data_IF_266693784778
#
_entry.id   IF_266693784778
#
_cell.length_a   1.000
_cell.length_b   1.000
_cell.length_c   1.000
_cell.angle_alpha   90.00
_cell.angle_beta   90.00
_cell.angle_gamma   90.00
#
_symmetry.space_group_name_H-M   'P 1'
#
loop_
_entity.id
_entity.type
_entity.pdbx_description
1 polymer ?
#
# COMPACT_ATOMS: atom_id res chain seq x y z
N UNK A 1 41.70 -52.33 -41.85
CA UNK A 1 41.59 -50.91 -41.32
C UNK A 1 40.23 -50.33 -40.86
N UNK A 2 39.72 -50.43 -39.68
CA UNK A 2 38.34 -50.22 -39.08
C UNK A 2 38.49 -48.02 -39.36
N UNK A 3 37.23 -47.77 -40.56
CA UNK A 3 36.95 -46.48 -40.06
C UNK A 3 36.02 -45.89 -38.48
N UNK A 4 36.94 -44.95 -38.32
CA UNK A 4 36.34 -44.31 -36.87
C UNK A 4 35.11 -43.52 -37.30
N UNK A 5 33.92 -44.12 -36.51
CA UNK A 5 32.67 -43.15 -36.70
C UNK A 5 32.56 -41.14 -36.30
N UNK A 6 32.46 -40.82 -37.24
CA UNK A 6 32.82 -39.07 -37.24
C UNK A 6 31.69 -38.92 -36.48
N UNK A 7 31.90 -38.47 -35.07
CA UNK A 7 30.46 -37.83 -34.52
C UNK A 7 29.89 -36.66 -34.44
N UNK A 8 29.21 -36.28 -35.14
CA UNK A 8 28.69 -35.08 -36.01
C UNK A 8 28.37 -34.85 -34.61
N UNK A 9 28.67 -33.25 -34.50
CA UNK A 9 28.14 -32.63 -33.15
C UNK A 9 26.77 -31.61 -34.37
N UNK A 10 25.89 -32.15 -33.62
CA UNK A 10 24.25 -31.89 -33.89
C UNK A 10 23.95 -31.28 -32.05
N UNK A 11 23.37 -30.31 -31.69
CA UNK A 11 22.75 -29.08 -32.52
C UNK A 11 22.60 -28.32 -31.42
N UNK A 12 22.72 -26.84 -31.82
CA UNK A 12 22.80 -25.23 -30.79
C UNK A 12 21.08 -25.44 -30.06
N UNK A 13 21.21 -26.02 -28.82
CA UNK A 13 20.36 -26.30 -28.25
C UNK A 13 20.29 -25.00 -27.57
N UNK A 14 19.11 -24.22 -27.73
CA UNK A 14 18.59 -22.93 -27.30
C UNK A 14 18.98 -22.90 -25.06
N UNK A 15 19.55 -21.98 -24.83
CA UNK A 15 20.05 -22.02 -23.42
C UNK A 15 18.27 -22.61 -22.72
N UNK A 16 18.15 -23.30 -21.66
CA UNK A 16 17.27 -23.65 -20.84
C UNK A 16 16.89 -22.39 -19.89
N UNK A 17 15.29 -22.19 -20.13
CA UNK A 17 14.46 -21.16 -19.33
C UNK A 17 14.74 -21.49 -18.22
N UNK A 18 15.20 -20.31 -17.45
CA UNK A 18 14.99 -20.73 -15.48
C UNK A 18 13.75 -20.16 -15.41
N UNK A 19 12.57 -20.65 -14.60
CA UNK A 19 11.20 -20.59 -14.41
C UNK A 19 11.36 -20.12 -12.75
N UNK A 20 11.41 -18.86 -12.43
CA UNK A 20 11.16 -18.27 -11.13
C UNK A 20 9.73 -18.30 -10.57
N UNK A 21 9.50 -18.46 -9.34
CA UNK A 21 8.30 -18.59 -8.39
C UNK A 21 8.32 -17.75 -7.54
N UNK A 22 7.41 -16.51 -7.64
CA UNK A 22 7.27 -15.84 -6.77
C UNK A 22 5.63 -15.72 -5.97
N UNK A 23 5.64 -15.71 -4.30
CA UNK A 23 3.99 -15.29 -4.17
C UNK A 23 4.22 -14.43 -3.18
N UNK A 24 2.63 -14.22 -2.67
CA UNK A 24 2.26 -12.66 -2.30
C UNK A 24 0.51 -12.49 -2.55
N UNK A 25 0.50 -11.71 -1.34
CA UNK A 25 -1.09 -10.87 -1.64
C UNK A 25 -1.34 -9.99 -2.39
N UNK A 26 0.38 -9.12 -2.49
CA UNK A 26 -0.05 -7.83 -3.61
C UNK A 26 -0.93 -6.89 -3.03
N UNK A 27 -1.32 -7.02 -1.60
CA UNK A 27 -2.32 -5.73 -1.38
C UNK A 27 -2.22 -4.45 -1.75
N UNK A 28 -2.98 -3.20 -2.28
CA UNK A 28 -2.74 -2.32 -2.68
C UNK A 28 -0.92 -2.41 -3.43
N UNK A 29 -1.08 -2.69 -4.79
CA UNK A 29 0.38 -2.94 -5.37
C UNK A 29 0.84 -1.79 -5.48
N UNK A 30 2.30 -1.60 -5.53
CA UNK A 30 3.12 -0.35 -5.16
C UNK A 30 4.57 -0.35 -6.07
N UNK A 31 5.10 0.25 -6.24
CA UNK A 31 6.61 0.41 -6.94
C UNK A 31 7.40 -0.70 -6.40
N UNK A 32 7.95 -0.73 -4.52
CA UNK A 32 8.42 -1.68 -3.85
C UNK A 32 7.45 -3.25 -4.28
N UNK A 33 6.58 -3.85 -4.96
CA UNK A 33 6.48 -5.18 -5.38
C UNK A 33 7.01 -5.11 -6.59
N UNK A 34 6.70 -4.10 -8.00
CA UNK A 34 7.25 -3.93 -8.52
C UNK A 34 8.55 -4.33 -9.16
N UNK A 35 9.22 -3.44 -8.29
CA UNK A 35 11.07 -3.81 -8.15
C UNK A 35 11.05 -5.12 -7.92
N UNK A 36 10.36 -5.60 -6.51
CA UNK A 36 10.60 -6.99 -6.32
C UNK A 36 10.30 -8.19 -7.88
N UNK A 37 9.17 -7.96 -8.00
CA UNK A 37 8.96 -8.97 -9.58
C UNK A 37 10.59 -8.69 -10.63
N UNK A 38 10.76 -7.19 -10.54
CA UNK A 38 12.03 -6.73 -11.50
C UNK A 38 13.27 -7.61 -11.03
N UNK A 39 13.31 -7.93 -9.99
CA UNK A 39 14.58 -8.23 -9.29
C UNK A 39 14.44 -10.04 -9.39
N UNK A 40 12.99 -10.79 -9.20
CA UNK A 40 12.95 -12.15 -9.11
C UNK A 40 13.41 -12.75 -10.71
N UNK A 41 12.71 -11.48 -11.24
CA UNK A 41 13.08 -12.04 -12.87
C UNK A 41 14.11 -11.70 -13.57
N UNK A 42 15.15 -10.90 -13.08
CA UNK A 42 16.63 -11.01 -12.65
C UNK A 42 17.26 -12.09 -12.66
N UNK A 43 16.71 -12.98 -12.06
CA UNK A 43 17.32 -14.28 -11.20
C UNK A 43 17.37 -15.54 -12.18
N UNK A 44 16.09 -15.51 -12.87
CA UNK A 44 15.58 -15.85 -14.20
C UNK A 44 15.33 -15.48 -15.01
N UNK A 45 14.95 -16.21 -16.35
CA UNK A 45 14.29 -16.21 -17.69
C UNK A 45 12.75 -16.03 -17.99
N UNK A 46 11.94 -16.38 -17.00
CA UNK A 46 10.90 -15.86 -16.56
C UNK A 46 10.37 -16.19 -15.72
N UNK A 47 8.86 -15.37 -15.00
CA UNK A 47 9.12 -15.07 -13.87
C UNK A 47 7.05 -15.55 -13.64
N UNK A 48 6.74 -16.17 -12.86
CA UNK A 48 5.80 -16.48 -12.66
C UNK A 48 5.40 -16.32 -11.07
N UNK A 49 4.05 -15.15 -10.60
CA UNK A 49 3.65 -14.89 -9.72
C UNK A 49 2.69 -15.72 -8.78
N UNK A 50 2.22 -16.06 -8.13
CA UNK A 50 1.23 -16.69 -7.59
C UNK A 50 0.65 -15.68 -6.36
N UNK A 51 -0.84 -15.02 -6.68
CA UNK A 51 -1.37 -13.86 -5.66
C UNK A 51 -2.24 -15.19 -4.20
N UNK A 52 -1.93 -14.90 -3.77
CA UNK A 52 -2.75 -15.57 -2.32
C UNK A 52 -4.15 -15.19 -2.31
N UNK A 53 -5.02 -16.42 -1.87
CA UNK A 53 -6.16 -15.96 -1.90
C UNK A 53 -6.55 -15.53 -0.92
N UNK A 54 -8.03 -14.32 -0.67
CA UNK A 54 -8.69 -13.76 0.10
C UNK A 54 -8.69 -14.67 1.68
N UNK A 55 -9.39 -15.90 1.05
CA UNK A 55 -9.60 -17.15 2.14
C UNK A 55 -7.94 -17.57 3.01
N UNK A 56 -7.05 -17.20 2.69
CA UNK A 56 -5.85 -17.66 2.87
C UNK A 56 -5.05 -16.53 3.45
N UNK A 57 -5.20 -15.49 3.20
CA UNK A 57 -4.52 -14.27 3.81
C UNK A 57 -5.18 -14.20 4.86
N UNK A 58 -6.67 -14.13 4.97
CA UNK A 58 -7.73 -13.62 6.52
C UNK A 58 -7.40 -14.11 7.12
N UNK A 59 -7.42 -15.59 7.57
CA UNK A 59 -6.48 -16.66 8.09
C UNK A 59 -5.32 -16.50 8.22
N UNK A 60 -4.39 -15.80 8.07
CA UNK A 60 -2.87 -15.59 8.35
C UNK A 60 -2.50 -14.29 8.89
N UNK A 61 -3.21 -13.39 8.39
CA UNK A 61 -2.83 -12.01 8.62
C UNK A 61 -3.86 -11.02 8.39
N UNK A 62 -5.19 -11.17 8.32
CA UNK A 62 -6.41 -10.42 8.50
C UNK A 62 -6.77 -9.94 7.09
N UNK A 63 -8.28 -10.05 6.45
CA UNK A 63 -8.44 -9.85 5.43
C UNK A 63 -7.92 -8.80 4.39
N UNK A 64 -7.46 -8.61 3.37
CA UNK A 64 -7.05 -7.45 2.19
C UNK A 64 -8.31 -6.68 2.00
N UNK A 65 -7.59 -5.40 1.96
CA UNK A 65 -7.92 -4.38 1.12
C UNK A 65 -8.89 -4.59 -0.51
N UNK A 66 -7.81 -5.34 -1.38
CA UNK A 66 -8.43 -5.46 -2.46
C UNK A 66 -9.26 -6.95 -2.36
N UNK A 67 -9.85 -7.11 -3.53
CA UNK A 67 -10.15 -8.72 -3.33
C UNK A 67 -9.54 -9.82 -4.26
N UNK A 68 -9.31 -10.98 -4.51
CA UNK A 68 -8.31 -11.42 -5.40
C UNK A 68 -8.78 -11.12 -6.83
N UNK A 69 -9.37 -10.84 -7.28
CA UNK A 69 -9.29 -10.02 -8.95
C UNK A 69 -8.60 -9.02 -9.25
N UNK A 70 -9.13 -7.72 -8.47
CA UNK A 70 -8.16 -6.62 -8.14
C UNK A 70 -7.01 -6.68 -8.05
N UNK A 71 -6.49 -7.83 -7.69
CA UNK A 71 -4.92 -8.10 -6.68
C UNK A 71 -4.29 -8.99 -8.36
N UNK A 72 -4.93 -10.07 -8.67
CA UNK A 72 -4.44 -10.97 -9.63
C UNK A 72 -4.63 -9.58 -11.19
N UNK A 73 -5.23 -8.54 -11.47
CA UNK A 73 -5.42 -7.38 -12.39
C UNK A 73 -4.20 -7.16 -12.42
N UNK A 74 -3.74 -6.23 -11.37
CA UNK A 74 -2.62 -5.58 -10.88
C UNK A 74 -1.23 -6.29 -11.20
N UNK A 75 -1.35 -7.52 -10.90
CA UNK A 75 -0.24 -8.00 -10.85
C UNK A 75 0.15 -8.54 -12.76
N UNK A 76 -1.36 -9.13 -13.27
CA UNK A 76 -1.26 -9.21 -15.06
C UNK A 76 -0.50 -8.14 -15.39
N UNK A 77 -0.94 -6.90 -15.00
CA UNK A 77 -0.63 -5.43 -15.75
C UNK A 77 0.78 -5.15 -15.50
N UNK A 78 1.68 -5.94 -14.82
CA UNK A 78 3.22 -5.26 -14.11
C UNK A 78 3.90 -6.02 -15.18
N UNK A 79 4.75 -5.12 -16.16
CA UNK A 79 5.56 -6.05 -17.64
C UNK A 79 6.66 -6.89 -16.73
N UNK A 80 6.97 -7.27 -15.66
CA UNK A 80 7.98 -7.58 -15.11
C UNK A 80 7.45 -9.42 -14.84
N UNK A 81 6.13 -9.78 -15.00
CA UNK A 81 5.61 -11.07 -14.60
C UNK A 81 4.74 -11.64 -16.08
N UNK A 82 5.68 -12.82 -16.36
CA UNK A 82 5.11 -13.71 -17.25
C UNK A 82 4.22 -14.53 -17.40
N UNK A 83 3.85 -14.95 -15.72
CA UNK A 83 2.27 -15.71 -15.81
C UNK A 83 1.95 -15.49 -14.51
N UNK A 84 0.58 -15.56 -14.10
CA UNK A 84 0.04 -15.18 -13.27
C UNK A 84 -1.00 -16.63 -12.87
N UNK A 85 -0.28 -17.22 -11.47
CA UNK A 85 -1.20 -18.36 -10.67
C UNK A 85 -1.89 -17.89 -9.48
N UNK A 86 -3.79 -17.97 -10.17
CA UNK A 86 -4.85 -17.87 -8.76
C UNK A 86 -4.91 -18.61 -7.62
N UNK A 87 -5.35 -18.28 -6.65
CA UNK A 87 -5.74 -19.08 -5.38
C UNK A 87 -4.26 -19.85 -5.11
N UNK A 88 -3.23 -18.71 -4.72
CA UNK A 88 -1.88 -19.51 -3.81
C UNK A 88 -2.64 -19.45 -2.21
N UNK A 89 -2.34 -20.52 -1.40
CA UNK A 89 -1.93 -20.66 -0.07
C UNK A 89 -1.39 -19.35 0.41
N UNK A 90 -1.65 -18.74 1.48
CA UNK A 90 -0.54 -17.98 2.05
C UNK A 90 0.94 -18.82 2.78
N UNK A 91 0.30 -20.35 3.73
CA UNK A 91 1.60 -20.85 3.98
C UNK A 91 2.18 -21.52 2.82
N UNK A 92 3.41 -21.74 2.47
CA UNK A 92 3.85 -22.73 1.61
C UNK A 92 3.96 -24.07 1.93
N UNK A 93 2.92 -25.04 1.58
CA UNK A 93 2.87 -26.38 2.34
C UNK A 93 3.97 -26.91 1.52
N UNK A 94 4.37 -28.23 1.28
CA UNK A 94 5.22 -29.37 0.66
C UNK A 94 4.41 -29.70 -0.42
N UNK A 95 3.08 -30.05 -0.07
CA UNK A 95 2.14 -30.82 -1.42
C UNK A 95 1.54 -28.96 -2.08
N UNK A 96 1.92 -28.11 -1.77
CA UNK A 96 1.43 -26.90 -3.15
C UNK A 96 3.12 -27.26 -4.20
N UNK A 97 3.78 -27.03 -2.80
CA UNK A 97 5.43 -26.67 -3.26
C UNK A 97 5.59 -27.82 -4.29
N UNK A 98 5.57 -28.98 -4.41
CA UNK A 98 5.54 -29.96 -5.31
C UNK A 98 4.82 -29.78 -6.48
N UNK A 99 3.49 -29.81 -6.26
CA UNK A 99 2.51 -29.22 -7.13
C UNK A 99 3.06 -27.56 -8.26
N UNK A 100 3.46 -26.34 -7.42
CA UNK A 100 4.86 -25.98 -8.21
C UNK A 100 4.88 -26.24 -9.16
N UNK A 101 6.41 -26.84 -8.45
CA UNK A 101 7.63 -27.54 -9.20
C UNK A 101 7.22 -28.37 -10.43
N UNK A 102 5.98 -29.37 -10.18
CA UNK A 102 5.59 -30.06 -10.86
C UNK A 102 4.68 -29.53 -12.54
N UNK A 103 4.40 -28.55 -11.99
CA UNK A 103 2.85 -28.16 -12.75
C UNK A 103 3.16 -27.07 -13.90
N UNK A 104 4.31 -26.30 -13.14
CA UNK A 104 4.94 -25.05 -13.87
C UNK A 104 6.47 -25.01 -14.01
N UNK A 105 7.33 -26.15 -14.27
CA UNK A 105 8.18 -26.63 -14.02
C UNK A 105 9.61 -25.56 -13.09
N UNK A 106 8.95 -25.16 -12.37
CA UNK A 106 9.59 -24.14 -11.22
C UNK A 106 10.57 -24.65 -10.98
N UNK A 107 12.36 -23.32 -10.94
CA UNK A 107 13.47 -23.73 -10.28
C UNK A 107 13.83 -23.25 -9.38
N UNK A 108 13.18 -22.31 -8.56
CA UNK A 108 13.38 -21.35 -7.82
C UNK A 108 12.22 -20.61 -7.35
N UNK A 109 12.00 -20.42 -6.11
CA UNK A 109 10.76 -19.64 -4.93
C UNK A 109 11.37 -18.85 -4.54
N UNK A 110 11.25 -17.06 -5.10
CA UNK A 110 12.33 -16.14 -4.40
C UNK A 110 10.67 -15.53 -3.46
N UNK A 111 11.84 -14.42 -2.74
CA UNK A 111 10.39 -14.10 -1.54
C UNK A 111 11.55 -12.51 -1.42
N UNK A 112 11.07 -11.35 -0.44
CA UNK A 112 11.61 -10.65 0.47
C UNK A 112 12.71 -11.42 1.50
N UNK A 113 13.32 -10.34 1.83
CA UNK A 113 14.31 -11.13 3.21
C UNK A 113 13.87 -10.45 4.19
N UNK A 114 12.62 -10.38 4.23
CA UNK A 114 11.84 -10.10 5.64
C UNK A 114 11.40 -11.60 6.38
N UNK A 115 11.42 -11.75 7.64
CA UNK A 115 10.82 -13.12 7.89
C UNK A 115 9.31 -13.21 7.72
N UNK A 116 9.27 -14.34 7.09
CA UNK A 116 7.38 -14.65 6.92
C UNK A 116 7.32 -15.62 7.92
N UNK A 117 6.78 -15.31 9.14
CA UNK A 117 6.45 -16.60 10.25
C UNK A 117 5.03 -16.38 10.72
N UNK A 118 4.21 -17.67 10.05
CA UNK A 118 3.02 -17.56 10.85
C UNK A 118 3.10 -18.79 11.96
N UNK A 119 2.06 -18.90 13.39
CA UNK A 119 2.37 -19.65 14.13
C UNK A 119 3.89 -20.03 15.15
N UNK A 120 4.65 -19.18 14.42
CA UNK A 120 6.12 -19.29 14.84
C UNK A 120 6.61 -20.44 13.72
N UNK A 121 6.28 -20.78 12.41
CA UNK A 121 6.68 -21.25 11.67
C UNK A 121 7.19 -20.52 10.69
N UNK A 122 8.09 -20.34 9.57
CA UNK A 122 8.46 -20.16 8.74
C UNK A 122 7.72 -20.66 7.44
N UNK A 123 7.23 -19.66 6.70
CA UNK A 123 6.23 -20.04 5.26
C UNK A 123 7.29 -20.64 4.51
N UNK A 124 8.08 -20.21 3.85
CA UNK A 124 9.61 -21.06 3.19
C UNK A 124 9.80 -21.83 3.93
N UNK A 125 9.70 -23.00 4.47
CA UNK A 125 10.32 -23.73 5.28
C UNK A 125 11.17 -24.92 4.36
N UNK A 126 10.09 -25.45 3.49
CA UNK A 126 9.80 -26.38 3.14
C UNK A 126 10.70 -25.71 1.82
N UNK A 127 10.54 -24.53 0.75
CA UNK A 127 11.73 -24.21 -0.32
C UNK A 127 13.04 -23.91 0.18
N UNK A 128 13.24 -23.75 1.70
CA UNK A 128 14.53 -23.59 1.81
C UNK A 128 14.96 -25.52 2.20
N UNK A 129 14.48 -26.31 2.64
CA UNK A 129 14.88 -27.34 3.20
C UNK A 129 15.41 -28.11 1.83
N UNK A 130 14.61 -27.78 0.60
CA UNK A 130 15.39 -28.28 -0.66
C UNK A 130 16.19 -27.62 -1.63
N UNK A 131 16.40 -26.44 -0.87
CA UNK A 131 17.66 -25.05 -1.26
C UNK A 131 17.12 -24.63 -2.26
N UNK A 132 16.20 -24.35 -2.91
CA UNK A 132 15.30 -23.96 -4.01
C UNK A 132 14.70 -22.74 -3.75
N UNK A 133 15.06 -22.01 -2.21
CA UNK A 133 14.60 -21.04 -2.08
C UNK A 133 15.70 -20.11 -2.20
N UNK A 134 15.13 -18.11 -2.79
CA UNK A 134 16.67 -17.22 -3.17
C UNK A 134 16.10 -16.19 -2.47
N UNK A 135 16.25 -15.70 -1.44
CA UNK A 135 15.84 -13.82 -0.87
C UNK A 135 16.66 -12.59 -1.82
N UNK A 136 15.16 -11.87 -2.02
CA UNK A 136 16.07 -10.35 -2.47
C UNK A 136 15.84 -9.40 -1.76
N UNK A 137 15.87 -8.41 -1.75
CA UNK A 137 16.35 -6.82 -0.73
C UNK A 137 15.01 -6.33 -0.81
N UNK A 138 14.18 -6.25 0.48
CA UNK A 138 13.22 -4.90 0.25
C UNK A 138 13.58 -3.88 -0.24
N UNK A 139 12.59 -3.19 -0.75
CA UNK A 139 12.83 -1.63 -1.27
C UNK A 139 11.79 -0.83 -0.55
N UNK A 140 13.22 -0.10 0.03
CA UNK A 140 13.02 0.89 1.21
C UNK A 140 12.33 2.06 0.45
N UNK A 141 11.53 2.78 1.74
CA UNK A 141 11.33 4.09 1.03
C UNK A 141 9.50 3.75 0.97
N UNK A 142 8.79 2.42 1.09
CA UNK A 142 7.23 2.11 0.55
C UNK A 142 7.16 0.91 1.06
N UNK A 143 5.85 0.64 1.65
CA UNK A 143 5.28 -0.41 1.96
C UNK A 143 3.78 0.24 1.90
N UNK A 144 2.42 -1.03 1.71
CA UNK A 144 1.41 -1.36 2.36
C UNK A 144 0.77 -0.23 3.43
N UNK A 145 1.55 -0.67 4.73
CA UNK A 145 1.42 0.06 5.89
C UNK A 145 1.61 1.60 5.83
N UNK A 146 2.93 1.90 4.97
CA UNK A 146 3.32 3.15 5.16
C UNK A 146 2.06 4.09 4.28
N UNK A 147 1.68 3.72 2.64
CA UNK A 147 0.80 3.97 1.91
C UNK A 147 -0.85 4.10 3.07
N UNK A 148 -1.18 3.32 3.33
CA UNK A 148 -2.41 3.34 3.93
C UNK A 148 -2.26 4.70 5.55
N UNK A 149 -0.85 4.30 6.18
CA UNK A 149 -0.70 5.52 7.23
C UNK A 149 -1.33 6.90 6.46
N UNK A 150 -0.14 6.87 5.62
CA UNK A 150 -0.47 8.48 4.70
C UNK A 150 -2.12 9.21 4.17
N UNK A 151 -2.46 7.73 3.77
CA UNK A 151 -4.56 8.13 3.62
C UNK A 151 -4.58 8.42 4.74
N UNK A 152 -4.46 7.85 5.66
CA UNK A 152 -5.62 8.10 7.60
C UNK A 152 -5.13 9.56 7.93
N UNK A 153 -3.71 10.07 7.43
CA UNK A 153 -3.38 10.94 8.00
C UNK A 153 -4.21 12.12 7.02
N UNK A 154 -4.26 12.25 5.89
CA UNK A 154 -4.95 12.79 4.93
C UNK A 154 -6.33 13.47 5.70
N UNK A 155 -6.86 11.99 5.61
CA UNK A 155 -8.42 12.34 6.19
C UNK A 155 -8.72 12.82 7.58
N UNK A 156 -7.25 12.50 8.34
CA UNK A 156 -7.96 13.30 9.68
C UNK A 156 -7.46 15.20 9.73
N UNK A 157 -6.84 15.35 8.71
CA UNK A 157 -6.94 17.06 8.25
C UNK A 157 -7.76 17.41 7.87
N UNK A 158 -8.47 16.68 6.51
CA UNK A 158 -9.80 17.22 5.87
C UNK A 158 -10.99 17.12 6.89
N UNK A 159 -11.23 16.18 7.93
CA UNK A 159 -12.17 16.61 9.10
C UNK A 159 -12.28 17.77 9.71
N UNK A 160 -10.69 17.83 10.30
CA UNK A 160 -10.10 18.66 11.22
C UNK A 160 -10.28 20.49 10.27
N UNK A 161 -10.27 20.49 9.19
CA UNK A 161 -10.10 22.13 8.47
C UNK A 161 -11.53 21.85 8.25
N UNK A 162 -12.25 20.95 8.16
CA UNK A 162 -14.16 21.52 8.45
C UNK A 162 -14.50 21.86 9.29
N UNK A 163 -14.13 20.97 10.77
CA UNK A 163 -14.52 21.56 12.03
C UNK A 163 -14.30 22.97 12.76
N UNK A 164 -13.19 23.58 11.86
CA UNK A 164 -12.75 25.16 12.02
C UNK A 164 -13.43 26.00 11.23
N UNK A 165 -14.22 25.76 10.17
CA UNK A 165 -15.02 26.40 8.89
C UNK A 165 -16.72 26.25 9.93
N UNK A 166 -16.54 25.83 10.58
CA UNK A 166 -18.03 25.57 11.21
C UNK A 166 -18.15 27.09 12.36
N UNK A 167 -16.79 27.11 12.50
CA UNK A 167 -17.40 28.11 14.35
C UNK A 167 -17.13 29.15 14.23
N UNK A 168 -16.71 29.99 12.63
CA UNK A 168 -16.63 30.80 12.13
C UNK A 168 -17.75 31.96 11.33
N UNK A 169 -18.67 32.00 12.72
CA UNK A 169 -19.65 33.22 12.33
C UNK A 169 -20.72 33.70 13.67
N UNK A 170 -19.80 34.24 15.18
CA UNK A 170 -20.92 34.71 15.72
C UNK A 170 -20.16 36.13 16.47
N UNK A 171 -19.22 36.95 15.75
CA UNK A 171 -18.59 38.26 16.65
C UNK A 171 -18.29 39.68 15.97
N UNK A 172 -20.03 40.07 15.91
CA UNK A 172 -20.19 41.51 15.15
C UNK A 172 -20.43 42.50 16.55
N UNK A 173 -19.07 42.75 17.45
CA UNK A 173 -19.30 44.04 18.26
C UNK A 173 -19.12 45.27 17.10
N UNK A 174 -20.50 45.86 16.98
CA UNK A 174 -20.41 47.34 16.30
C UNK A 174 -20.34 48.66 17.14
N UNK A 175 -19.18 49.00 17.31
CA UNK A 175 -19.16 50.12 17.94
C UNK A 175 -19.41 51.44 16.99
N UNK A 176 -20.11 52.01 17.78
CA UNK A 176 -20.67 53.86 17.47
C UNK A 176 -20.89 54.26 15.88
N UNK A 177 -21.98 54.47 16.21
CA UNK A 177 -23.12 55.69 15.51
C UNK A 177 -24.34 56.24 16.20
N UNK A 178 -23.98 57.65 16.66
CA UNK A 178 -24.71 58.45 17.33
C UNK A 178 -25.23 59.28 16.37
N UNK A 179 -26.61 58.85 16.93
CA UNK A 179 -27.68 60.09 16.78
C UNK A 179 -29.13 60.23 17.84
N UNK A 180 -29.56 61.67 17.82
CA UNK A 180 -29.96 62.32 18.84
C UNK A 180 -31.27 61.60 19.56
N UNK A 181 -31.83 62.41 20.39
CA UNK A 181 -33.36 63.10 20.57
C UNK A 181 -33.72 62.37 21.60
N UNK A 182 -34.14 62.72 22.83
CA UNK A 182 -35.71 63.07 23.18
C UNK A 182 -36.68 62.33 23.96
N UNK A 183 -36.89 62.44 25.38
CA UNK A 183 -38.25 62.70 25.81
C UNK A 183 -38.96 61.50 26.65
N UNK A 184 -38.66 61.14 28.36
CA UNK A 184 -39.68 61.22 28.73
C UNK A 184 -40.04 59.57 29.22
N UNK A 185 -39.83 59.50 30.85
CA UNK A 185 -41.26 59.12 31.64
C UNK A 185 -41.58 57.68 32.08
N UNK A 186 -41.40 57.46 32.96
CA UNK A 186 -42.96 56.54 33.51
C UNK A 186 -42.38 55.08 34.28
N UNK A 187 -42.59 55.04 35.38
CA UNK A 187 -42.78 53.94 36.61
C UNK A 187 -43.33 52.73 36.57
N UNK A 188 -43.02 51.93 37.75
CA UNK A 188 -44.21 50.91 38.37
C UNK A 188 -44.38 49.53 36.98
N UNK A 189 -44.73 48.49 37.34
CA UNK A 189 -44.87 47.63 38.70
C UNK A 189 -45.31 46.32 38.08
N UNK A 190 -44.78 45.34 38.98
CA UNK A 190 -45.69 44.52 40.49
C UNK A 190 -45.53 42.65 39.56
N UNK A 191 -45.09 42.03 40.25
CA UNK A 191 -45.60 40.85 40.62
C UNK A 191 -46.32 39.37 39.85
N UNK A 192 -45.61 37.95 40.15
CA UNK A 192 -46.17 36.97 39.49
C UNK A 192 -45.58 35.56 39.64
N UNK A 193 -45.69 35.19 40.81
CA UNK A 193 -44.96 33.78 41.02
C UNK A 193 -45.53 32.67 39.73
N UNK A 194 -44.93 31.50 39.44
CA UNK A 194 -45.58 30.23 39.48
C UNK A 194 -44.09 29.46 39.24
N UNK A 195 -44.16 28.40 40.04
CA UNK A 195 -43.30 27.12 40.47
C UNK A 195 -43.69 25.66 39.33
N UNK A 196 -42.21 24.98 39.25
CA UNK A 196 -41.75 23.65 39.11
C UNK A 196 -41.90 23.51 37.86
N UNK A 197 -40.30 22.64 37.16
CA UNK A 197 -39.83 21.51 38.41
C UNK A 197 -38.88 20.87 37.94
N UNK A 198 -37.62 20.46 39.15
CA UNK A 198 -37.02 19.39 39.10
C UNK A 198 -35.66 19.61 38.12
N UNK A 199 -34.48 19.40 38.97
CA UNK A 199 -32.95 19.44 38.95
C UNK A 199 -32.68 17.45 38.50
N UNK A 200 -31.35 17.63 37.31
CA UNK A 200 -30.72 16.42 37.65
C UNK A 200 -30.08 16.12 36.38
N UNK A 201 -29.17 16.51 35.81
CA UNK A 201 -28.56 15.67 34.96
C UNK A 201 -27.00 15.58 35.49
N UNK A 202 -27.34 13.82 36.22
CA UNK A 202 -26.36 13.38 36.87
C UNK A 202 -24.84 13.14 35.54
N UNK A 203 -23.70 13.15 35.97
CA UNK A 203 -22.38 13.06 34.89
C UNK A 203 -22.74 11.87 34.23
N UNK A 204 -22.25 11.56 33.49
CA UNK A 204 -21.61 10.02 32.64
C UNK A 204 -20.19 10.15 32.20
N UNK A 205 -19.14 10.03 33.27
CA UNK A 205 -17.94 10.08 32.98
C UNK A 205 -17.71 8.37 31.83
N UNK A 206 -17.23 8.40 30.48
CA UNK A 206 -16.88 7.54 30.01
C UNK A 206 -15.13 7.88 30.35
N UNK A 207 -14.97 6.74 30.94
CA UNK A 207 -13.49 5.93 31.31
C UNK A 207 -12.71 6.06 29.74
N UNK A 208 -11.76 6.81 29.18
CA UNK A 208 -11.27 6.49 28.10
C UNK A 208 -9.83 5.70 28.59
N UNK A 209 -10.01 4.42 27.98
CA UNK A 209 -8.58 3.39 28.20
C UNK A 209 -7.63 3.89 26.76
N UNK A 210 -6.73 4.53 28.07
CA UNK A 210 -5.46 5.15 27.35
C UNK A 210 -4.32 4.10 26.91
N UNK A 211 -4.56 2.76 26.08
CA UNK A 211 -3.30 2.04 25.70
C UNK A 211 -3.24 2.19 24.41
N UNK A 212 -3.55 2.93 23.31
CA UNK A 212 -3.19 2.70 21.70
C UNK A 212 -2.58 4.09 21.41
N UNK A 213 -1.55 4.88 22.18
CA UNK A 213 -0.97 5.89 21.50
C UNK A 213 0.58 5.87 21.43
N UNK A 214 1.24 4.93 21.58
CA UNK A 214 2.76 4.61 21.49
C UNK A 214 3.03 4.37 19.94
N UNK A 215 2.38 3.39 18.96
CA UNK A 215 2.98 3.38 17.44
C UNK A 215 2.68 4.62 17.15
N UNK A 216 1.24 5.06 17.27
CA UNK A 216 1.17 6.27 16.76
C UNK A 216 1.79 7.75 17.25
N UNK A 217 2.48 7.18 17.79
CA UNK A 217 3.91 8.58 18.49
C UNK A 217 4.92 8.82 17.45
N UNK A 218 5.16 7.22 16.82
CA UNK A 218 6.56 7.09 16.13
C UNK A 218 6.28 7.93 15.25
N UNK A 219 5.44 8.36 14.15
CA UNK A 219 4.96 8.73 12.99
C UNK A 219 4.90 10.10 13.53
N UNK A 220 4.68 10.57 14.42
CA UNK A 220 4.04 12.38 14.79
C UNK A 220 5.54 12.67 15.25
N UNK A 221 6.50 12.13 15.67
CA UNK A 221 7.71 12.67 16.07
C UNK A 221 8.51 13.65 15.35
N UNK A 222 8.20 14.01 13.83
CA UNK A 222 8.76 14.65 12.97
C UNK A 222 8.17 16.09 13.08
N UNK A 223 7.16 16.47 14.09
CA UNK A 223 6.23 17.86 13.40
C UNK A 223 6.02 18.25 15.34
N UNK A 224 6.58 18.95 15.24
CA UNK A 224 6.39 20.37 16.09
C UNK A 224 7.46 20.77 17.06
N UNK A 225 7.99 22.16 16.24
CA UNK A 225 8.58 23.38 16.63
C UNK A 225 7.81 24.47 16.47
N UNK A 226 6.98 25.76 16.52
CA UNK A 226 6.95 26.65 16.21
C UNK A 226 5.66 26.63 14.76
N UNK A 227 4.24 26.61 15.12
CA UNK A 227 3.27 27.56 15.55
C UNK A 227 3.31 28.37 13.98
N UNK A 228 3.19 27.90 12.93
CA UNK A 228 3.12 28.91 11.39
C UNK A 228 2.99 27.89 10.54
N UNK A 229 1.67 27.34 9.63
CA UNK A 229 1.25 26.94 8.51
C UNK A 229 2.21 25.44 8.57
N UNK A 230 1.50 24.71 9.03
CA UNK A 230 2.03 22.96 8.38
C UNK A 230 2.18 22.69 6.82
N UNK A 231 3.35 22.87 6.38
CA UNK A 231 3.84 22.30 5.02
C UNK A 231 3.41 21.09 5.08
N UNK A 232 2.80 20.23 3.98
CA UNK A 232 3.05 19.29 3.82
C UNK A 232 3.97 18.88 3.26
N UNK A 233 5.18 18.67 3.97
CA UNK A 233 6.30 18.36 3.47
C UNK A 233 6.44 17.30 3.21
N UNK A 234 7.56 16.47 1.84
CA UNK A 234 7.28 15.33 1.20
C UNK A 234 7.77 14.06 2.38
N UNK A 235 6.19 13.30 2.31
CA UNK A 235 6.59 12.17 3.69
C UNK A 235 7.25 11.41 2.88
N UNK A 236 7.08 11.17 1.94
CA UNK A 236 8.18 10.22 1.07
C UNK A 236 9.65 10.14 0.83
N UNK A 237 10.05 8.88 1.71
CA UNK A 237 11.79 8.65 2.12
C UNK A 237 11.89 7.61 0.53
N UNK A 238 11.27 8.43 -0.40
CA UNK A 238 11.54 7.67 -1.94
C UNK A 238 12.86 7.93 -2.33
N UNK A 239 13.86 7.42 -2.69
CA UNK A 239 15.09 8.06 -3.51
C UNK A 239 15.22 7.94 -4.76
N UNK A 240 14.83 8.75 -5.64
CA UNK A 240 14.46 8.75 -7.30
C UNK A 240 15.88 8.62 -7.33
N UNK A 241 17.34 7.60 -7.66
CA UNK A 241 17.98 7.17 -8.25
C UNK A 241 17.85 7.16 -9.90
N UNK A 242 18.48 8.42 -10.40
CA UNK A 242 18.78 7.46 -12.69
C UNK A 242 18.92 6.25 -12.65
N UNK A 243 19.40 5.50 -11.81
CA UNK A 243 19.85 4.15 -12.09
C UNK A 243 18.12 3.32 -11.93
N UNK A 244 17.35 3.40 -10.90
CA UNK A 244 15.87 3.17 -10.63
C UNK A 244 14.84 3.47 -11.78
N UNK A 245 15.22 4.79 -12.29
CA UNK A 245 14.56 4.66 -13.37
C UNK A 245 14.84 3.85 -14.47
N UNK A 246 16.49 3.97 -14.75
CA UNK A 246 16.94 2.82 -16.28
C UNK A 246 16.41 1.81 -16.10
N UNK A 247 16.17 1.02 -14.81
CA UNK A 247 16.32 -0.38 -14.27
C UNK A 247 14.30 -0.31 -14.95
N UNK A 248 13.61 0.45 -14.36
CA UNK A 248 12.47 0.53 -14.77
C UNK A 248 11.92 0.78 -16.33
N UNK A 249 12.58 1.35 -16.46
CA UNK A 249 12.70 1.68 -18.37
C UNK A 249 13.61 0.96 -19.38
N UNK A 250 14.25 -0.24 -18.74
CA UNK A 250 14.80 -0.98 -19.49
C UNK A 250 13.75 -2.11 -20.67
N UNK A 251 14.72 -1.92 -21.81
CA UNK A 251 13.64 -2.38 -22.92
C UNK A 251 12.67 -1.75 -23.52
N UNK A 252 12.15 -0.46 -22.93
CA UNK A 252 12.12 0.79 -23.59
C UNK A 252 12.61 1.46 -25.11
N UNK A 253 12.13 1.40 -25.82
CA UNK A 253 12.31 1.76 -27.33
C UNK A 253 11.78 2.94 -27.93
N UNK A 254 12.44 3.71 -28.75
CA UNK A 254 12.24 4.99 -29.53
C UNK A 254 10.93 4.06 -30.28
N UNK A 255 9.65 5.03 -30.45
CA UNK A 255 9.10 4.77 -31.75
C UNK A 255 9.56 4.01 -32.83
N UNK A 256 9.32 3.09 -33.21
CA UNK A 256 9.62 2.96 -34.98
C UNK A 256 8.91 3.88 -35.94
N UNK A 257 9.20 3.15 -37.04
CA UNK A 257 8.76 4.32 -38.28
C UNK A 257 7.21 3.54 -38.66
N UNK A 258 6.02 3.81 -38.51
CA UNK A 258 4.75 3.87 -38.63
C UNK A 258 3.71 3.23 -37.35
N UNK A 259 4.55 3.35 -36.31
CA UNK A 259 3.97 3.49 -34.90
C UNK A 259 3.39 5.02 -34.52
N UNK A 260 2.02 4.78 -34.11
CA UNK A 260 1.70 6.05 -33.65
C UNK A 260 1.81 6.17 -32.14
N UNK A 261 2.35 7.56 -32.12
CA UNK A 261 2.33 8.02 -30.72
C UNK A 261 0.85 8.60 -29.64
N UNK A 262 0.91 8.08 -28.81
CA UNK A 262 0.03 8.46 -28.32
C UNK A 262 0.44 8.66 -26.74
N UNK A 263 -0.36 10.37 -26.42
CA UNK A 263 -0.11 11.25 -25.16
C UNK A 263 -1.15 10.95 -24.17
N UNK A 264 -1.09 10.26 -23.17
CA UNK A 264 -1.88 10.38 -21.76
C UNK A 264 -1.18 11.24 -20.57
N UNK A 265 -1.93 12.10 -20.18
CA UNK A 265 -1.59 12.52 -18.97
C UNK A 265 -2.88 12.87 -17.64
N UNK A 266 -2.24 12.96 -16.21
CA UNK A 266 -2.84 12.82 -15.13
C UNK A 266 -2.30 12.74 -13.97
N UNK A 267 -2.70 13.13 -13.05
CA UNK A 267 -1.67 12.38 -11.75
C UNK A 267 -1.22 11.07 -11.31
N UNK A 268 -2.40 10.30 -11.82
CA UNK A 268 -1.53 8.32 -11.52
C UNK A 268 -0.97 8.43 -10.18
N UNK A 269 -1.85 9.41 -9.26
CA UNK A 269 -1.27 8.96 -7.83
C UNK A 269 -2.12 7.94 -7.20
N UNK A 270 -1.61 7.10 -6.61
CA UNK A 270 -1.96 5.09 -6.72
C UNK A 270 -2.69 4.51 -7.72
N UNK A 271 -1.01 4.44 -8.30
CA UNK A 271 -1.64 3.68 -9.72
C UNK A 271 -2.49 2.34 -9.53
N UNK A 272 -3.40 2.49 -9.71
CA UNK A 272 -4.77 0.84 -9.68
C UNK A 272 -5.09 0.78 -10.79
N UNK A 273 -5.68 -0.21 -10.91
CA UNK A 273 -6.51 -0.76 -11.46
C UNK A 273 -8.11 -0.68 -11.51
N UNK A 274 -8.53 -0.01 -12.28
CA UNK A 274 -10.03 0.63 -12.22
C UNK A 274 -11.21 -0.11 -13.22
N UNK A 275 -11.45 -0.89 -12.91
CA UNK A 275 -12.47 -2.09 -13.74
C UNK A 275 -13.77 -1.41 -13.86
#
# INVERSE_FOLDING_TARGET
MASTPNRKKSSSQQPRQIRIFMDGAFDVMHYGHMNAFRLGRSLGTYLIVGVNSDESIKECKGPPLMNDEERMTMVKGCKFVDEVVPNCPYIMTSDYLDYIFETYDVDYVVHGDDPCIVDGKDVYASAKRLGRYRSIPRTEGVSTTEIVGRMLLMTKHHHMRHKQRGRGNSVGSLSGLSITGGGGGGAVGGGGMDEGNSSDDSDNEIHNDDEMDDELSVFTASQYNDGERIVIGNQSKFLTTSMMLRLFSAGVKPPGEGMRVIYVDGAFDMFIVVT
#
